data_IF_522112672431
#
_entry.id   IF_522112672431
#
_cell.length_a   1.000
_cell.length_b   1.000
_cell.length_c   1.000
_cell.angle_alpha   90.00
_cell.angle_beta   90.00
_cell.angle_gamma   90.00
#
_symmetry.space_group_name_H-M   'P 1'
#
loop_
_entity.id
_entity.type
_entity.pdbx_description
1 polymer ?
#
# COMPACT_ATOMS: atom_id res chain seq x y z
N UNK A 1 -32.09 -20.02 -30.79
CA UNK A 1 -32.03 -19.76 -29.31
C UNK A 1 -31.24 -18.59 -29.06
N UNK A 2 -31.11 -18.21 -28.39
CA UNK A 2 -30.62 -16.31 -28.12
C UNK A 2 -30.06 -16.81 -26.42
N UNK A 3 -28.42 -16.50 -26.38
CA UNK A 3 -27.64 -16.45 -25.43
C UNK A 3 -27.55 -14.85 -24.64
N UNK A 4 -28.25 -14.89 -23.78
CA UNK A 4 -27.84 -13.82 -22.92
C UNK A 4 -26.75 -13.66 -22.04
N UNK A 5 -25.47 -12.64 -23.00
CA UNK A 5 -24.49 -12.10 -22.47
C UNK A 5 -24.45 -11.37 -21.33
N UNK A 6 -24.08 -11.86 -20.24
CA UNK A 6 -23.79 -10.67 -18.84
C UNK A 6 -22.51 -9.67 -19.82
N UNK A 7 -22.94 -8.74 -19.83
CA UNK A 7 -22.05 -7.43 -20.05
C UNK A 7 -21.58 -7.09 -18.13
N UNK A 8 -20.77 -7.66 -18.10
CA UNK A 8 -19.90 -7.23 -16.68
C UNK A 8 -18.42 -6.15 -16.89
N UNK A 9 -19.40 -5.07 -16.71
CA UNK A 9 -18.25 -3.63 -16.27
C UNK A 9 -18.73 -2.67 -16.30
N UNK A 10 -20.37 -2.19 -16.10
CA UNK A 10 -20.84 -0.70 -16.26
C UNK A 10 -21.93 -0.74 -15.02
N UNK A 11 -21.79 -1.52 -13.86
CA UNK A 11 -22.16 -1.14 -12.60
C UNK A 11 -21.29 -0.38 -11.66
N UNK A 12 -20.26 -0.17 -11.47
CA UNK A 12 -19.24 0.67 -10.70
C UNK A 12 -18.85 1.52 -10.71
N UNK A 13 -19.52 2.89 -12.09
CA UNK A 13 -19.47 4.10 -11.82
C UNK A 13 -20.18 4.64 -10.71
N UNK A 14 -19.88 4.41 -9.45
CA UNK A 14 -20.68 4.85 -8.03
C UNK A 14 -19.25 5.35 -7.07
N UNK A 15 -18.24 5.72 -7.71
CA UNK A 15 -17.64 6.63 -7.20
C UNK A 15 -17.45 7.97 -7.34
N UNK A 16 -18.82 8.57 -6.11
CA UNK A 16 -18.79 9.92 -5.42
C UNK A 16 -17.83 10.80 -6.02
N UNK A 17 -18.95 11.68 -6.85
CA UNK A 17 -18.54 12.77 -7.28
C UNK A 17 -18.70 13.96 -6.00
N UNK A 18 -17.73 14.08 -5.77
CA UNK A 18 -17.86 15.18 -4.09
C UNK A 18 -16.67 16.16 -3.97
N UNK A 19 -16.43 16.88 -4.44
CA UNK A 19 -15.86 18.34 -4.40
C UNK A 19 -14.19 17.96 -3.33
N UNK A 20 -13.40 18.27 -4.91
CA UNK A 20 -12.02 18.72 -3.95
C UNK A 20 -10.92 17.40 -3.73
N UNK A 21 -11.17 16.14 -4.47
CA UNK A 21 -10.29 15.15 -3.86
C UNK A 21 -9.52 15.42 -4.38
N UNK A 22 -8.18 16.31 -4.08
CA UNK A 22 -7.28 16.34 -4.43
C UNK A 22 -6.02 14.92 -4.93
N UNK A 23 -6.27 15.24 -6.20
CA UNK A 23 -5.87 14.01 -6.83
C UNK A 23 -4.38 13.08 -6.19
N UNK A 24 -4.83 11.87 -5.94
CA UNK A 24 -4.12 10.99 -4.98
C UNK A 24 -2.37 11.33 -5.96
N UNK A 25 -1.40 11.48 -5.76
CA UNK A 25 -0.24 11.21 -6.08
C UNK A 25 0.70 10.61 -5.40
N UNK A 26 1.44 10.08 -5.98
CA UNK A 26 3.06 9.30 -5.98
C UNK A 26 3.43 9.72 -4.49
N UNK A 27 3.20 11.04 -4.07
CA UNK A 27 3.48 11.73 -3.45
C UNK A 27 2.88 10.82 -1.78
N UNK A 28 1.92 11.00 -1.63
CA UNK A 28 0.89 10.64 -1.05
C UNK A 28 1.09 9.36 -0.57
N UNK A 29 0.89 8.18 -1.87
CA UNK A 29 1.42 6.79 -1.81
C UNK A 29 2.84 6.19 -0.78
N UNK A 30 4.18 7.27 -1.28
CA UNK A 30 5.39 7.23 -0.63
C UNK A 30 4.94 7.60 0.87
N UNK A 31 4.24 8.66 1.24
CA UNK A 31 4.03 8.98 2.66
C UNK A 31 3.68 8.13 3.24
N UNK A 32 2.56 7.25 2.69
CA UNK A 32 1.75 6.24 3.63
C UNK A 32 2.73 5.29 3.96
N UNK A 33 3.45 4.50 2.50
CA UNK A 33 4.20 3.47 3.21
C UNK A 33 5.08 3.73 4.12
N UNK A 34 6.01 5.12 4.07
CA UNK A 34 6.85 5.60 4.98
C UNK A 34 6.12 5.57 6.69
N UNK A 35 5.12 5.86 6.36
CA UNK A 35 4.25 6.22 7.73
C UNK A 35 4.07 4.65 8.38
N UNK A 36 3.59 3.36 7.94
CA UNK A 36 3.53 2.03 7.77
C UNK A 36 5.04 1.29 7.93
N UNK A 37 5.73 1.90 7.48
CA UNK A 37 7.09 1.26 8.38
C UNK A 37 7.89 2.30 9.55
N UNK A 38 7.33 3.06 9.63
CA UNK A 38 7.87 3.42 10.80
C UNK A 38 6.75 3.06 11.87
N UNK A 39 5.57 2.79 12.10
CA UNK A 39 4.62 1.94 12.82
C UNK A 39 4.88 0.48 13.17
N UNK A 40 6.00 0.06 12.07
CA UNK A 40 6.17 -1.36 12.67
C UNK A 40 7.44 -1.18 13.69
N UNK A 41 7.82 -0.36 14.08
CA UNK A 41 9.45 0.24 14.56
C UNK A 41 10.91 -0.42 13.63
N UNK A 42 10.13 -0.60 12.28
CA UNK A 42 11.59 -1.10 11.48
C UNK A 42 12.78 0.03 11.86
N UNK A 43 12.81 1.18 11.54
CA UNK A 43 13.42 2.51 11.69
C UNK A 43 14.27 2.07 13.17
N UNK A 44 13.54 1.67 13.99
CA UNK A 44 14.28 1.68 15.13
C UNK A 44 15.57 0.25 15.08
N UNK A 45 14.75 -0.74 14.71
CA UNK A 45 15.12 -1.97 14.50
C UNK A 45 16.49 -1.58 14.00
N UNK A 46 16.70 -1.08 12.70
CA UNK A 46 17.44 -0.80 11.38
C UNK A 46 18.66 0.43 12.25
N UNK A 47 18.37 1.20 13.01
CA UNK A 47 19.41 1.93 14.11
C UNK A 47 20.20 0.91 14.64
N UNK A 48 19.42 0.03 15.56
CA UNK A 48 20.27 -0.71 16.45
C UNK A 48 20.70 -1.93 15.47
N UNK A 49 20.42 -2.12 14.26
CA UNK A 49 21.32 -2.66 13.30
C UNK A 49 22.41 -2.09 13.17
N UNK A 50 22.86 -0.67 12.51
CA UNK A 50 23.66 -0.28 11.96
C UNK A 50 25.57 -0.27 13.95
N UNK A 51 24.41 0.03 14.90
CA UNK A 51 25.46 0.17 15.92
C UNK A 51 25.81 -1.08 16.31
N UNK A 52 24.96 -2.15 16.41
CA UNK A 52 25.19 -3.13 17.17
C UNK A 52 25.71 -4.60 16.15
N UNK A 53 25.10 -4.08 14.82
CA UNK A 53 25.86 -5.28 13.80
C UNK A 53 24.72 -6.60 14.18
N UNK A 54 23.64 -6.34 14.94
CA UNK A 54 22.13 -7.14 15.07
C UNK A 54 21.58 -7.46 13.76
N UNK A 55 20.97 -8.56 13.03
CA UNK A 55 20.32 -8.42 12.15
C UNK A 55 18.98 -7.88 12.99
N UNK A 56 18.17 -7.26 11.43
CA UNK A 56 17.16 -6.66 11.93
C UNK A 56 15.99 -8.35 11.94
N UNK A 57 14.51 -8.23 12.62
CA UNK A 57 13.84 -9.38 13.24
C UNK A 57 13.34 -9.80 11.33
N UNK A 58 13.69 -10.83 10.85
CA UNK A 58 13.26 -11.86 9.08
C UNK A 58 11.82 -11.04 8.84
N UNK A 59 10.88 -11.41 9.55
CA UNK A 59 9.26 -10.63 9.58
C UNK A 59 9.28 -9.09 9.21
N UNK A 60 10.29 -8.32 10.39
CA UNK A 60 10.05 -6.69 9.80
C UNK A 60 10.80 -6.40 9.01
N UNK A 61 12.02 -7.17 8.25
CA UNK A 61 12.50 -6.59 7.24
C UNK A 61 12.04 -7.18 5.41
N UNK A 62 11.49 -8.54 5.91
CA UNK A 62 10.35 -9.57 4.58
C UNK A 62 8.80 -8.00 4.53
N UNK A 63 8.60 -7.62 5.66
CA UNK A 63 7.29 -6.57 6.11
C UNK A 63 7.80 -5.19 5.09
N UNK A 64 8.90 -4.86 5.41
CA UNK A 64 9.64 -3.51 4.45
C UNK A 64 9.66 -3.72 3.30
N UNK A 65 10.23 -4.77 2.90
CA UNK A 65 10.09 -5.22 1.06
C UNK A 65 8.61 -4.92 1.09
N UNK A 66 7.92 -5.71 1.57
CA UNK A 66 6.30 -5.92 0.84
C UNK A 66 5.85 -4.61 0.56
N UNK A 67 5.92 -3.36 1.93
CA UNK A 67 5.82 -1.85 1.67
C UNK A 67 6.05 -1.27 0.54
N UNK A 68 7.40 -1.32 0.57
CA UNK A 68 8.28 -1.01 -0.91
C UNK A 68 7.51 -1.71 -1.88
N UNK A 69 7.10 -2.78 -2.19
CA UNK A 69 6.80 -3.10 -3.55
C UNK A 69 5.08 -2.68 -3.92
N UNK A 70 4.64 -2.70 -2.46
CA UNK A 70 3.21 -2.23 -3.23
C UNK A 70 3.24 -0.37 -3.11
N UNK A 71 3.95 0.13 -2.50
CA UNK A 71 4.41 1.74 -2.70
C UNK A 71 4.55 1.77 -4.60
N UNK A 72 5.59 0.54 -5.03
CA UNK A 72 5.86 0.89 -6.19
C UNK A 72 4.12 0.61 -7.08
N UNK A 73 3.78 -0.35 -6.73
CA UNK A 73 2.54 -1.36 -7.76
C UNK A 73 1.67 0.50 -7.46
N UNK A 74 1.26 0.56 -6.64
CA UNK A 74 0.20 1.30 -6.76
C UNK A 74 0.74 2.99 -7.01
N UNK A 75 1.91 2.99 -6.90
CA UNK A 75 2.56 4.60 -7.88
C UNK A 75 2.30 4.44 -9.50
N UNK A 76 2.04 3.11 -9.48
CA UNK A 76 2.22 2.92 -11.76
C UNK A 76 0.53 2.89 -12.10
N UNK A 77 -0.36 2.96 -10.77
CA UNK A 77 -1.64 2.70 -11.42
C UNK A 77 -2.01 4.23 -12.02
N UNK A 78 -2.96 4.18 -13.07
CA UNK A 78 -3.20 5.34 -13.60
C UNK A 78 -5.03 5.34 -13.52
N UNK A 79 -6.04 5.75 -13.21
CA UNK A 79 -5.79 6.65 -11.78
C UNK A 79 -4.91 5.95 -10.74
N UNK A 80 -4.51 6.15 -9.81
CA UNK A 80 -4.26 5.90 -8.17
C UNK A 80 -5.99 5.96 -7.77
N UNK A 81 -6.02 4.89 -7.28
CA UNK A 81 -7.36 4.56 -5.95
C UNK A 81 -7.30 5.66 -4.87
N UNK A 82 -8.89 6.33 -4.98
CA UNK A 82 -8.97 7.30 -4.01
C UNK A 82 -8.92 6.26 -2.12
N UNK A 83 -9.12 5.51 -2.17
CA UNK A 83 -8.75 4.63 -1.01
C UNK A 83 -7.34 3.95 -0.99
N UNK A 84 -6.44 4.11 -1.73
CA UNK A 84 -5.20 3.49 -1.71
C UNK A 84 -4.46 3.00 0.10
N UNK A 85 -5.31 4.01 1.24
CA UNK A 85 -5.12 3.76 2.48
C UNK A 85 -5.52 2.41 3.13
N UNK A 86 -6.03 2.20 2.60
CA UNK A 86 -7.26 0.75 2.78
C UNK A 86 -6.19 -0.59 3.00
N UNK A 87 -6.34 -1.09 4.19
CA UNK A 87 -5.62 -2.08 4.64
C UNK A 87 -5.48 -3.08 3.27
N UNK A 88 -6.25 -3.20 2.60
CA UNK A 88 -6.84 -4.65 1.39
C UNK A 88 -5.31 -4.18 0.55
N UNK A 89 -4.86 -2.69 0.29
CA UNK A 89 -3.55 -2.67 -0.72
C UNK A 89 -2.14 -3.25 0.05
N UNK A 90 -2.19 -3.23 1.32
CA UNK A 90 -1.02 -3.01 2.37
C UNK A 90 -0.71 -4.35 3.36
N UNK A 91 0.34 -4.79 2.89
CA UNK A 91 0.75 -5.75 4.02
C UNK A 91 0.72 -6.17 5.76
N UNK A 92 0.64 -6.85 6.09
CA UNK A 92 -0.07 -7.16 8.01
C UNK A 92 1.23 -7.57 8.23
N UNK A 93 1.93 -6.76 9.20
CA UNK A 93 3.26 -7.29 9.44
C UNK A 93 2.54 -8.72 10.70
N UNK A 94 2.98 -9.84 10.05
CA UNK A 94 3.03 -10.85 11.05
C UNK A 94 3.97 -11.09 12.30
N UNK A 95 3.12 -11.72 13.01
CA UNK A 95 3.19 -11.79 14.22
C UNK A 95 4.02 -13.00 14.91
N UNK A 96 5.21 -13.59 14.17
CA UNK A 96 5.94 -15.19 14.65
C UNK A 96 6.77 -14.74 15.21
#
# INVERSE_FOLDING_TARGET
MAFRVIEGGLAANGWVNGDNAAQVDVAQVRREGARRLRDSGYDRLEARRRITGIAVPRSVDHFRMQIEFVVGALSRLDPIPADFRNDCYWPILDNA
#
